data_IF_125750120207
#
_entry.id   IF_125750120207
#
_cell.length_a   1.000
_cell.length_b   1.000
_cell.length_c   1.000
_cell.angle_alpha   90.00
_cell.angle_beta   90.00
_cell.angle_gamma   90.00
#
_symmetry.space_group_name_H-M   'P 1'
#
loop_
_entity.id
_entity.type
_entity.pdbx_description
1 polymer ?
#
# COMPACT_ATOMS: atom_id res chain seq x y z
N UNK A 1 12.46 12.39 5.13
CA UNK A 1 12.84 12.09 3.11
C UNK A 1 12.66 13.46 2.99
N UNK A 2 11.24 14.01 2.85
CA UNK A 2 10.77 15.31 2.03
C UNK A 2 11.64 16.59 2.71
N UNK A 3 12.17 16.46 3.85
CA UNK A 3 12.65 17.74 4.66
C UNK A 3 14.11 17.71 3.93
N UNK A 4 14.88 16.23 3.89
CA UNK A 4 15.87 16.39 3.05
C UNK A 4 16.35 16.35 1.52
N UNK A 5 15.24 16.27 0.98
CA UNK A 5 14.99 16.72 -0.15
C UNK A 5 14.84 17.86 -0.64
N UNK A 6 13.89 19.42 -0.08
CA UNK A 6 13.72 20.25 0.71
C UNK A 6 15.34 20.87 0.71
N UNK A 7 16.13 20.40 1.53
CA UNK A 7 17.09 21.43 2.17
C UNK A 7 18.61 20.68 1.36
N UNK A 8 18.57 19.82 -0.27
CA UNK A 8 19.79 19.60 -0.38
C UNK A 8 19.35 19.45 -2.20
N UNK A 9 17.99 19.33 -2.26
CA UNK A 9 17.58 19.43 -3.91
C UNK A 9 16.66 20.71 -4.25
N UNK A 10 16.99 22.00 -3.31
CA UNK A 10 15.90 23.05 -3.89
C UNK A 10 16.04 23.53 -5.47
N UNK A 11 16.93 23.70 -5.61
CA UNK A 11 17.44 24.26 -7.31
C UNK A 11 16.93 23.13 -8.25
N UNK A 12 17.37 21.74 -8.18
CA UNK A 12 16.77 21.01 -8.99
C UNK A 12 15.21 20.82 -8.70
N UNK A 13 14.42 20.85 -7.87
CA UNK A 13 12.80 20.75 -7.72
C UNK A 13 12.46 22.41 -8.50
N UNK A 14 13.28 23.74 -8.30
CA UNK A 14 12.96 24.84 -9.08
C UNK A 14 13.36 24.70 -10.59
N UNK A 15 13.84 23.96 -10.87
CA UNK A 15 14.49 23.72 -12.20
C UNK A 15 12.99 22.85 -13.19
N UNK A 16 12.46 21.98 -12.28
CA UNK A 16 11.62 21.11 -12.32
C UNK A 16 9.89 21.70 -12.00
N UNK A 17 10.00 22.69 -11.95
CA UNK A 17 8.92 23.56 -11.73
C UNK A 17 8.18 23.10 -10.65
N UNK A 18 8.99 22.53 -9.41
CA UNK A 18 7.78 21.70 -8.27
C UNK A 18 7.74 23.18 -6.86
N UNK A 19 6.14 22.82 -6.61
CA UNK A 19 5.87 23.49 -5.82
C UNK A 19 6.22 23.20 -4.71
N UNK A 20 7.32 23.84 -3.74
CA UNK A 20 8.39 24.14 -2.71
C UNK A 20 7.57 24.29 -1.42
N UNK A 21 6.55 24.79 -1.68
CA UNK A 21 5.42 25.46 -0.44
C UNK A 21 4.48 24.16 -0.14
N UNK A 22 4.16 23.30 -1.06
CA UNK A 22 3.50 22.26 -0.86
C UNK A 22 4.08 21.16 -0.14
N UNK A 23 5.48 20.96 -0.32
CA UNK A 23 6.10 19.77 0.34
C UNK A 23 6.71 20.44 1.76
N UNK A 24 6.42 21.84 2.04
CA UNK A 24 6.91 21.85 3.22
C UNK A 24 5.82 22.13 4.53
N UNK A 25 4.44 22.16 3.66
CA UNK A 25 3.03 22.06 3.85
C UNK A 25 2.61 20.75 4.41
N UNK A 26 3.80 19.67 4.60
CA UNK A 26 3.77 18.28 4.78
C UNK A 26 3.83 18.26 6.95
N UNK A 27 3.26 17.97 7.56
CA UNK A 27 2.97 18.31 8.89
C UNK A 27 3.17 16.77 9.59
N UNK A 28 3.85 16.57 10.12
CA UNK A 28 3.74 15.39 11.25
C UNK A 28 3.04 15.30 12.55
N UNK A 29 2.19 14.39 13.34
CA UNK A 29 2.33 13.16 12.31
C UNK A 29 0.84 13.26 11.56
N UNK A 30 0.83 12.38 10.35
CA UNK A 30 0.23 11.87 9.42
C UNK A 30 -1.17 11.32 10.25
N UNK A 31 -2.34 11.82 10.00
CA UNK A 31 -3.64 11.35 10.37
C UNK A 31 -3.77 9.63 10.16
N UNK A 32 -4.59 9.19 10.90
CA UNK A 32 -5.05 7.95 10.86
C UNK A 32 -6.20 7.41 10.36
N UNK A 33 -6.68 6.77 9.87
CA UNK A 33 -8.20 5.99 9.97
C UNK A 33 -8.22 4.42 9.72
N UNK A 34 -9.21 3.85 9.93
CA UNK A 34 -9.39 2.43 10.27
C UNK A 34 -10.04 2.44 8.36
N UNK A 35 -9.75 1.15 7.78
CA UNK A 35 -10.42 0.66 6.58
C UNK A 35 -11.87 1.58 6.51
N UNK A 36 -12.41 0.94 7.97
CA UNK A 36 -14.11 0.92 8.18
C UNK A 36 -14.43 2.60 8.19
N UNK A 37 -13.92 3.25 8.73
CA UNK A 37 -13.94 5.03 8.69
C UNK A 37 -13.34 5.22 7.66
N UNK A 38 -12.49 4.87 6.49
CA UNK A 38 -12.66 4.99 5.30
C UNK A 38 -13.70 5.09 4.22
N UNK A 39 -14.26 3.59 4.39
CA UNK A 39 -15.64 3.33 3.65
C UNK A 39 -16.51 4.06 4.06
N UNK A 40 -16.89 4.66 5.33
CA UNK A 40 -18.20 5.40 5.87
C UNK A 40 -18.12 6.72 5.38
N UNK A 41 -16.64 7.12 4.83
CA UNK A 41 -16.11 8.59 4.39
C UNK A 41 -16.85 8.62 3.27
N UNK A 42 -16.61 7.54 2.68
CA UNK A 42 -16.87 7.55 0.77
C UNK A 42 -18.06 6.90 0.72
N UNK A 43 -19.23 6.96 1.60
CA UNK A 43 -20.73 6.94 0.90
C UNK A 43 -21.47 7.44 -0.18
N UNK A 44 -22.44 6.79 -0.71
CA UNK A 44 -22.16 7.63 -1.87
C UNK A 44 -21.48 6.81 -3.03
N UNK A 45 -20.04 6.94 -2.86
CA UNK A 45 -18.89 6.66 -3.95
C UNK A 45 -18.83 4.93 -4.48
N UNK A 46 -20.15 4.17 -4.14
CA UNK A 46 -20.06 3.53 -5.05
C UNK A 46 -18.95 2.10 -4.14
N UNK A 47 -18.50 2.57 -3.10
CA UNK A 47 -17.73 1.55 -2.19
C UNK A 47 -18.35 0.74 -1.58
N UNK A 48 -18.08 -0.58 -1.23
CA UNK A 48 -18.61 -1.49 0.21
C UNK A 48 -17.78 -1.88 0.94
N UNK A 49 -17.77 -1.95 2.22
CA UNK A 49 -17.19 -2.78 3.05
C UNK A 49 -16.77 -4.40 2.26
N UNK A 50 -15.54 -4.43 2.29
CA UNK A 50 -14.84 -5.53 2.06
C UNK A 50 -14.32 -5.43 0.06
N UNK A 51 -14.90 -3.90 -0.09
CA UNK A 51 -14.04 -4.05 -1.43
C UNK A 51 -12.47 -3.07 -1.26
N UNK A 52 -11.94 -3.69 -2.57
CA UNK A 52 -10.62 -2.54 -2.59
C UNK A 52 -10.68 -1.44 -2.61
N UNK A 53 -10.02 -0.53 -2.14
CA UNK A 53 -10.16 0.72 -2.53
C UNK A 53 -8.95 0.98 -3.78
N UNK A 54 -9.56 2.16 -5.26
CA UNK A 54 -8.99 2.33 -6.36
C UNK A 54 -8.80 3.48 -5.65
N UNK A 55 -7.57 4.29 -6.77
CA UNK A 55 -7.12 5.20 -6.67
C UNK A 55 -7.98 6.43 -6.73
N UNK A 56 -9.40 6.50 -7.21
CA UNK A 56 -10.25 7.13 -6.81
C UNK A 56 -10.97 7.64 -5.65
N UNK A 57 -10.80 6.70 -5.02
CA UNK A 57 -11.05 6.16 -3.63
C UNK A 57 -10.26 6.93 -2.22
N UNK A 58 -8.98 6.57 -2.95
CA UNK A 58 -7.99 7.31 -2.14
C UNK A 58 -7.39 8.71 -2.29
N UNK A 59 -7.84 9.04 -3.30
CA UNK A 59 -7.95 10.48 -3.83
C UNK A 59 -8.90 11.23 -3.04
N UNK A 60 -9.58 11.09 -2.61
CA UNK A 60 -11.00 11.49 -2.30
C UNK A 60 -10.69 11.46 -0.72
N UNK A 61 -10.10 10.17 -0.11
CA UNK A 61 -9.94 10.46 1.27
C UNK A 61 -8.99 11.15 1.51
N UNK A 62 -7.88 11.72 0.98
CA UNK A 62 -6.79 12.43 1.19
C UNK A 62 -7.61 13.82 1.03
N UNK A 63 -8.23 13.72 0.03
CA UNK A 63 -9.01 15.38 -0.14
C UNK A 63 -9.54 15.95 1.15
N UNK A 64 -10.98 14.96 1.11
CA UNK A 64 -11.57 14.88 2.81
C UNK A 64 -10.26 15.35 4.05
N UNK A 65 -9.22 14.84 4.01
CA UNK A 65 -7.92 14.64 4.88
C UNK A 65 -7.53 16.20 5.07
N UNK A 66 -7.85 16.88 4.68
CA UNK A 66 -6.58 18.47 4.11
C UNK A 66 -5.64 18.20 2.89
N UNK A 67 -6.00 17.14 1.98
CA UNK A 67 -4.27 16.80 1.27
C UNK A 67 -3.22 16.74 1.83
N UNK A 68 -3.27 15.93 2.80
CA UNK A 68 -2.28 15.57 3.46
C UNK A 68 -2.21 13.98 3.54
N UNK A 69 -0.56 13.42 3.69
CA UNK A 69 -0.76 12.31 3.93
C UNK A 69 -1.47 11.22 4.65
N UNK A 70 -1.99 10.24 4.62
CA UNK A 70 -3.30 9.81 5.63
C UNK A 70 -2.76 8.60 5.17
N UNK A 71 -2.50 7.50 6.14
CA UNK A 71 -2.57 5.94 6.67
C UNK A 71 -4.41 5.74 6.73
N UNK A 72 -4.58 4.69 6.10
CA UNK A 72 -5.27 3.76 6.09
C UNK A 72 -5.01 2.21 6.86
N UNK A 73 -5.67 1.83 8.33
CA UNK A 73 -5.19 0.65 8.76
C UNK A 73 -6.29 -0.29 8.78
N UNK A 74 -6.24 -1.50 9.52
CA UNK A 74 -6.83 -2.69 9.29
C UNK A 74 -8.17 -3.08 8.25
N UNK A 75 -7.30 -3.46 7.30
CA UNK A 75 -7.58 -3.50 6.41
C UNK A 75 -8.49 -5.50 6.59
N UNK A 76 -10.06 -5.36 5.60
CA UNK A 76 -10.42 -6.73 5.55
C UNK A 76 -9.23 -7.77 5.15
N UNK A 77 -9.20 -8.74 5.83
CA UNK A 77 -8.89 -10.29 5.28
C UNK A 77 -8.43 -10.69 4.01
N UNK A 78 -9.66 -10.71 3.56
CA UNK A 78 -9.94 -10.73 2.10
C UNK A 78 -9.03 -10.47 0.95
N UNK A 79 -9.23 -9.14 1.17
CA UNK A 79 -8.27 -7.81 0.28
C UNK A 79 -7.18 -7.97 0.87
N UNK A 80 -6.35 -8.21 1.27
CA UNK A 80 -5.03 -8.15 1.70
C UNK A 80 -4.56 -9.96 1.51
N UNK A 81 -2.88 -10.00 1.31
CA UNK A 81 -2.36 -10.87 0.84
C UNK A 81 -2.45 -11.79 2.25
N UNK A 82 -2.10 -13.01 2.00
CA UNK A 82 -2.33 -14.23 3.15
C UNK A 82 -1.13 -14.24 3.86
N UNK A 83 0.03 -13.47 4.07
CA UNK A 83 0.99 -13.35 4.61
C UNK A 83 1.07 -12.30 5.81
N UNK A 84 -0.18 -11.30 5.78
CA UNK A 84 -0.56 -10.41 7.04
C UNK A 84 -1.41 -11.03 7.97
N UNK A 85 -0.50 -10.87 8.80
CA UNK A 85 -1.65 -11.03 10.39
C UNK A 85 -2.90 -10.55 10.88
N UNK A 86 -3.98 -11.66 11.15
CA UNK A 86 -4.99 -11.36 11.69
C UNK A 86 -4.92 -10.54 12.62
N UNK A 87 -5.92 -9.84 12.66
CA UNK A 87 -6.28 -9.24 13.96
C UNK A 87 -6.72 -9.71 15.11
N UNK A 88 -6.37 -9.84 16.42
CA UNK A 88 -6.27 -10.55 17.23
C UNK A 88 -7.94 -10.08 17.96
N UNK A 89 -8.38 -9.09 18.07
CA UNK A 89 -9.91 -8.99 18.94
C UNK A 89 -10.29 -8.69 17.58
N UNK A 90 -10.61 -8.64 16.14
CA UNK A 90 -11.92 -8.66 15.45
C UNK A 90 -10.59 -9.50 14.01
N UNK A 91 -10.62 -10.63 13.63
CA UNK A 91 -10.57 -11.81 12.78
C UNK A 91 -10.61 -11.51 10.88
N UNK A 92 -11.52 -10.86 11.12
CA UNK A 92 -12.16 -10.44 9.72
C UNK A 92 -10.75 -8.94 9.10
N UNK A 93 -10.30 -8.81 10.01
CA UNK A 93 -9.50 -7.64 9.27
C UNK A 93 -7.73 -7.88 9.51
N UNK A 94 -6.91 -7.14 8.51
CA UNK A 94 -5.29 -7.66 9.25
C UNK A 94 -4.96 -6.51 9.56
N UNK A 95 -3.53 -6.75 10.31
CA UNK A 95 -2.69 -5.89 11.30
C UNK A 95 -1.96 -4.98 9.83
N UNK A 96 -2.42 -4.43 9.17
CA UNK A 96 -2.19 -3.60 8.32
C UNK A 96 -2.01 -1.53 7.97
N UNK A 97 -1.23 -1.20 7.63
CA UNK A 97 -0.67 0.23 7.19
C UNK A 97 -0.83 0.54 6.27
N UNK A 98 -1.42 0.79 5.30
CA UNK A 98 -1.29 1.61 3.63
C UNK A 98 -0.81 3.08 4.13
N UNK A 99 0.34 4.06 3.36
CA UNK A 99 0.45 5.14 3.38
C UNK A 99 -0.02 5.97 2.35
N UNK A 100 -0.87 6.32 1.97
CA UNK A 100 -1.87 7.31 1.16
C UNK A 100 -0.89 8.09 1.02
N UNK A 101 -0.33 8.96 -0.16
CA UNK A 101 0.25 10.33 -0.71
C UNK A 101 -0.68 11.27 -1.54
N UNK A 102 -0.71 12.20 -1.20
CA UNK A 102 -1.32 13.33 -2.33
C UNK A 102 -1.08 13.15 -3.72
N UNK A 103 -1.25 12.76 -4.93
CA UNK A 103 -1.28 12.98 -6.27
C UNK A 103 -0.96 11.53 -6.62
N UNK A 104 -0.27 10.92 -5.15
CA UNK A 104 0.23 9.29 -6.20
C UNK A 104 -0.68 8.30 -5.67
N UNK A 105 -1.49 8.03 -4.58
CA UNK A 105 -1.84 6.65 -4.10
C UNK A 105 -0.81 6.17 -3.12
N UNK A 106 -1.25 5.01 -2.83
CA UNK A 106 -0.62 4.45 -1.97
C UNK A 106 0.55 3.90 -2.66
N UNK A 107 1.72 4.46 -1.64
CA UNK A 107 3.21 4.53 -1.73
C UNK A 107 3.68 3.83 -0.44
N UNK A 108 2.95 3.00 0.45
CA UNK A 108 3.70 2.33 1.51
C UNK A 108 2.58 1.63 1.60
N UNK A 109 3.20 0.01 1.52
CA UNK A 109 2.17 -1.05 2.27
C UNK A 109 2.88 -1.82 3.59
N UNK A 110 2.60 -1.53 4.92
CA UNK A 110 3.27 -2.26 5.88
C UNK A 110 1.95 -3.07 6.36
N UNK A 111 2.59 -4.23 7.17
CA UNK A 111 1.74 -5.17 8.27
C UNK A 111 2.51 -5.94 8.86
N UNK A 112 2.33 -6.36 10.00
CA UNK A 112 2.52 -7.00 10.82
C UNK A 112 2.23 -8.70 10.07
N UNK A 113 3.30 -9.75 9.97
CA UNK A 113 3.33 -10.93 9.62
C UNK A 113 2.63 -11.82 10.31
N UNK A 114 2.14 -12.79 9.71
CA UNK A 114 1.67 -14.21 10.29
C UNK A 114 3.42 -14.89 9.79
N UNK A 115 3.42 -15.30 11.26
CA UNK A 115 4.85 -16.04 11.26
C UNK A 115 4.58 -17.93 12.15
N UNK A 116 3.09 -18.26 12.15
CA UNK A 116 2.92 -19.80 12.40
C UNK A 116 2.40 -20.47 10.82
N UNK A 117 3.06 -21.43 10.35
CA UNK A 117 3.36 -21.95 9.65
C UNK A 117 1.24 -22.87 9.27
N UNK A 118 1.12 -23.53 10.17
CA UNK A 118 -0.08 -23.59 9.89
C UNK A 118 -1.28 -22.79 9.81
N UNK A 119 -0.89 -21.32 10.25
CA UNK A 119 -2.23 -19.95 9.84
C UNK A 119 -1.71 -19.76 8.02
N UNK A 120 0.01 -19.37 7.71
CA UNK A 120 0.15 -19.35 7.09
C UNK A 120 -0.42 -19.86 6.02
N UNK A 121 -0.84 -21.39 5.49
CA UNK A 121 -1.28 -22.04 4.95
C UNK A 121 -2.54 -22.22 4.69
N UNK A 122 -3.19 -22.12 6.18
CA UNK A 122 -4.73 -21.85 5.78
C UNK A 122 -5.16 -20.56 5.09
N UNK A 123 -4.44 -19.50 5.54
CA UNK A 123 -4.26 -18.24 5.00
C UNK A 123 -4.29 -18.11 3.72
N UNK A 124 -3.21 -18.96 2.93
CA UNK A 124 -2.92 -18.71 1.78
C UNK A 124 -4.13 -20.17 0.80
N UNK A 125 -4.48 -20.89 1.40
CA UNK A 125 -5.44 -21.94 1.05
C UNK A 125 -6.86 -21.00 0.45
N UNK A 126 -7.04 -20.17 1.80
CA UNK A 126 -8.33 -19.22 1.73
C UNK A 126 -8.40 -18.46 0.74
N UNK A 127 -7.07 -17.97 0.52
CA UNK A 127 -7.33 -16.71 -0.62
C UNK A 127 -7.94 -16.66 -2.22
N UNK A 128 -8.61 -15.63 -2.15
CA UNK A 128 -8.55 -15.77 -4.12
C UNK A 128 -7.30 -15.70 -4.47
N UNK A 129 -6.21 -15.07 -4.39
CA UNK A 129 -4.79 -15.68 -5.07
C UNK A 129 -4.38 -16.97 -5.21
N UNK A 130 -5.21 -17.59 -4.43
CA UNK A 130 -4.62 -19.55 -4.64
C UNK A 130 -5.52 -19.89 -5.34
N UNK A 131 -7.00 -19.16 -5.61
CA UNK A 131 -8.10 -19.82 -6.17
C UNK A 131 -7.62 -19.51 -7.74
N UNK A 132 -7.42 -18.29 -7.81
CA UNK A 132 -6.66 -18.10 -9.29
C UNK A 132 -5.72 -18.68 -9.83
N UNK A 133 -4.40 -18.97 -8.61
CA UNK A 133 -3.43 -20.15 -9.10
C UNK A 133 -3.63 -21.22 -9.43
N UNK A 134 -4.67 -21.94 -8.78
CA UNK A 134 -5.50 -23.35 -8.79
C UNK A 134 -5.90 -23.08 -10.28
N UNK A 135 -6.78 -22.57 -10.82
CA UNK A 135 -7.31 -22.72 -12.32
C UNK A 135 -6.34 -22.18 -13.39
N UNK A 136 -5.17 -21.83 -13.22
CA UNK A 136 -3.70 -22.07 -13.61
C UNK A 136 -2.96 -23.11 -13.88
N UNK A 137 -3.69 -24.05 -13.20
CA UNK A 137 -2.98 -25.07 -12.99
C UNK A 137 -1.98 -25.19 -11.85
N UNK A 138 -1.44 -24.15 -10.71
CA UNK A 138 -0.15 -24.21 -10.09
C UNK A 138 -1.20 -24.64 -8.39
N UNK A 139 -0.04 -24.91 -7.39
CA UNK A 139 -0.44 -25.45 -6.13
C UNK A 139 0.29 -24.84 -4.89
N UNK A 140 0.48 -25.57 -4.28
CA UNK A 140 0.56 -25.05 -2.77
C UNK A 140 2.42 -25.26 -2.89
N UNK A 141 3.04 -26.32 -3.68
CA UNK A 141 4.27 -26.19 -4.18
C UNK A 141 4.92 -25.15 -4.62
N UNK A 142 3.99 -24.31 -5.30
CA UNK A 142 4.94 -22.92 -5.74
C UNK A 142 5.09 -21.71 -4.44
N UNK A 143 4.88 -21.95 -3.08
CA UNK A 143 5.07 -21.63 -2.47
C UNK A 143 5.88 -22.40 -1.68
N UNK A 144 6.31 -23.53 -1.88
CA UNK A 144 7.11 -24.78 -0.69
C UNK A 144 8.60 -23.59 -0.39
N UNK A 145 9.22 -22.85 -1.24
CA UNK A 145 10.12 -21.85 -1.01
C UNK A 145 9.77 -21.07 0.43
N UNK A 146 8.82 -20.47 0.13
CA UNK A 146 8.34 -19.49 1.46
C UNK A 146 8.20 -20.32 2.67
N UNK A 147 7.29 -21.23 2.62
CA UNK A 147 6.42 -22.01 3.65
C UNK A 147 7.36 -22.98 4.44
N UNK A 148 7.94 -23.49 3.85
CA UNK A 148 8.95 -24.29 4.30
C UNK A 148 10.25 -23.55 5.44
N UNK A 149 10.40 -22.17 5.18
CA UNK A 149 11.01 -21.67 5.94
C UNK A 149 10.76 -21.95 7.42
N UNK A 150 9.22 -21.38 7.62
CA UNK A 150 8.43 -21.45 8.39
C UNK A 150 8.26 -22.57 9.26
N UNK A 151 8.27 -24.11 8.84
CA UNK A 151 7.67 -25.23 9.04
C UNK A 151 9.30 -25.77 9.54
N UNK A 152 10.64 -25.45 8.50
CA UNK A 152 11.89 -25.89 8.95
C UNK A 152 12.26 -25.35 10.76
N UNK A 153 12.10 -23.83 10.21
CA UNK A 153 12.91 -23.33 11.58
C UNK A 153 12.14 -22.59 12.80
N UNK A 154 10.77 -22.60 12.24
CA UNK A 154 9.53 -21.55 12.89
C UNK A 154 9.82 -19.98 12.38
N UNK A 155 8.63 -19.30 12.95
CA UNK A 155 8.48 -17.97 12.74
C UNK A 155 8.58 -17.18 14.43
N UNK A 156 9.22 -15.84 14.01
CA UNK A 156 9.18 -15.32 14.98
C UNK A 156 8.36 -13.59 14.87
N UNK A 157 7.80 -12.86 16.07
CA UNK A 157 6.54 -11.77 15.69
C UNK A 157 7.79 -10.81 14.82
N UNK A 158 7.14 -10.32 13.82
CA UNK A 158 8.07 -9.22 12.72
C UNK A 158 6.65 -8.82 11.68
N UNK A 159 7.43 -7.22 11.32
CA UNK A 159 6.66 -6.22 10.77
C UNK A 159 7.19 -5.98 9.10
N UNK A 160 6.26 -6.18 8.13
CA UNK A 160 7.49 -5.86 6.84
C UNK A 160 6.67 -4.18 5.92
N UNK A 161 7.36 -3.56 5.35
CA UNK A 161 6.74 -2.35 4.86
C UNK A 161 7.57 -2.28 3.27
N UNK A 162 6.87 -2.37 2.63
CA UNK A 162 6.92 -1.81 0.96
C UNK A 162 7.24 -0.27 0.58
N UNK A 163 8.19 0.02 -0.02
CA UNK A 163 7.77 1.68 -0.67
C UNK A 163 8.05 1.93 -1.70
N UNK A 164 7.20 2.35 -2.13
CA UNK A 164 6.70 2.25 -3.74
C UNK A 164 7.93 4.32 -4.29
N UNK A 165 9.06 3.45 -4.36
CA UNK A 165 10.10 4.79 -4.98
C UNK A 165 9.34 5.37 -5.99
N UNK A 166 8.81 4.84 -7.34
CA UNK A 166 7.90 5.74 -7.83
C UNK A 166 6.73 6.84 -7.45
N UNK A 167 5.99 6.02 -6.42
CA UNK A 167 5.25 6.92 -5.99
C UNK A 167 5.51 7.99 -4.76
N UNK A 168 6.51 7.26 -4.15
CA UNK A 168 7.29 8.99 -3.49
C UNK A 168 7.68 10.01 -4.47
N UNK A 169 8.20 9.59 -5.59
CA UNK A 169 9.06 10.31 -6.53
C UNK A 169 7.71 11.07 -7.14
N UNK A 170 6.69 10.57 -7.45
CA UNK A 170 5.16 11.12 -8.08
C UNK A 170 4.50 11.99 -6.92
N UNK A 171 4.54 12.13 -6.09
CA UNK A 171 4.69 12.96 -4.98
C UNK A 171 5.07 14.06 -4.70
N UNK A 172 6.39 13.76 -4.57
CA UNK A 172 7.40 15.18 -4.16
C UNK A 172 7.52 15.91 -5.46
N UNK A 173 7.30 15.44 -6.71
CA UNK A 173 7.28 15.60 -8.37
C UNK A 173 5.67 16.77 -8.27
N UNK A 174 5.07 16.14 -7.84
CA UNK A 174 3.75 16.67 -8.31
C UNK A 174 3.01 16.95 -9.08
N UNK A 175 3.39 15.50 -9.91
CA UNK A 175 2.69 14.67 -10.90
C UNK A 175 1.69 13.85 -11.02
N UNK A 176 0.97 14.33 -11.67
CA UNK A 176 -0.45 13.52 -12.30
C UNK A 176 0.06 11.54 -12.70
N UNK A 177 0.80 11.46 -13.36
CA UNK A 177 1.23 10.64 -14.03
C UNK A 177 2.73 9.67 -13.77
N UNK A 178 2.47 8.54 -13.29
CA UNK A 178 3.95 7.57 -12.28
C UNK A 178 4.75 7.65 -13.46
N UNK A 179 4.48 7.68 -14.60
CA UNK A 179 5.56 7.76 -15.42
C UNK A 179 6.75 9.07 -15.67
N UNK A 180 6.11 10.42 -15.36
CA UNK A 180 6.63 11.59 -14.65
C UNK A 180 7.72 11.56 -13.53
N UNK A 181 7.97 10.32 -12.87
CA UNK A 181 8.46 9.99 -11.77
C UNK A 181 9.55 8.91 -12.09
N UNK A 182 9.85 8.80 -13.05
CA UNK A 182 10.74 7.74 -13.34
C UNK A 182 11.87 8.18 -14.72
N UNK A 183 13.17 8.18 -15.09
CA UNK A 183 14.13 8.53 -16.03
C UNK A 183 13.55 7.70 -17.05
N UNK A 184 13.20 6.46 -17.45
CA UNK A 184 13.30 5.62 -17.89
C UNK A 184 11.69 4.77 -18.15
N UNK A 185 10.59 5.44 -18.87
CA UNK A 185 9.15 5.02 -18.60
C UNK A 185 9.44 3.67 -19.35
N UNK A 186 9.15 2.46 -19.12
CA UNK A 186 8.57 1.07 -20.27
C UNK A 186 7.44 1.20 -20.18
N UNK A 187 7.03 1.17 -21.30
CA UNK A 187 5.38 0.75 -21.07
C UNK A 187 4.78 0.61 -22.25
N UNK A 188 3.70 -0.59 -23.02
CA UNK A 188 3.10 -1.08 -24.17
C UNK A 188 3.56 0.26 -25.19
N UNK A 189 3.19 1.41 -25.05
CA UNK A 189 3.15 2.49 -25.93
C UNK A 189 4.38 2.69 -26.31
N UNK A 190 5.12 2.62 -25.89
CA UNK A 190 7.18 3.27 -25.84
C UNK A 190 7.68 2.43 -27.04
N UNK A 191 6.93 0.97 -27.75
CA UNK A 191 7.31 0.25 -28.81
C UNK A 191 6.54 0.46 -30.48
N UNK A 192 6.31 1.99 -30.28
CA UNK A 192 6.06 2.89 -31.73
C UNK A 192 6.91 3.38 -32.32
#
# INVERSE_FOLDING_TARGET
MVSEVLAKRSEGLAVLGVDAERLQNVRRPFKRITYTDAVDLLEGEGVRWGDDLKSQHEKLLVEYMGSQPLFITHYPKAIKFFNMKENAINRELVDSADLILPYSGEAVGAAEREYEYDRLVKRLLESSMFRLLKERGGGLEDFAWYLNFYKEFGGHPHSGCGIGLGRVMQFVLGVDDIRGSTVWPVNREAEA
#
